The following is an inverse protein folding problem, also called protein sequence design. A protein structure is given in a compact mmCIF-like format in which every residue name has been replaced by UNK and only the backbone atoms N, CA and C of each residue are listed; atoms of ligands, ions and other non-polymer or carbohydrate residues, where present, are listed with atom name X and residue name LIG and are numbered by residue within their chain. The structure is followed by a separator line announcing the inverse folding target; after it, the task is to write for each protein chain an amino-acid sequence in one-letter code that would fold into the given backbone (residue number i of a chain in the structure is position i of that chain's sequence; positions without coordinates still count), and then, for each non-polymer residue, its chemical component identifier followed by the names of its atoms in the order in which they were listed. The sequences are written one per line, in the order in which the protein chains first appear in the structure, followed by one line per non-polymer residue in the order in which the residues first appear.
data_IF_615554074961
#
_entry.id   IF_615554074961
#
_cell.length_a   1.000
_cell.length_b   1.000
_cell.length_c   1.000
_cell.angle_alpha   90.00
_cell.angle_beta   90.00
_cell.angle_gamma   90.00
#
_symmetry.space_group_name_H-M   'P 1'
#
loop_
_entity.id
_entity.type
_entity.pdbx_description
1 polymer ?
#
# COMPACT_ATOMS: atom_id res chain seq x y z
N UNK A 1 66.85 -18.75 -24.50
CA UNK A 1 65.91 -20.16 -24.24
C UNK A 1 64.95 -19.47 -22.79
N UNK A 2 63.84 -19.60 -23.36
CA UNK A 2 62.69 -18.66 -22.44
C UNK A 2 62.63 -19.63 -21.09
N UNK A 3 61.57 -18.65 -19.96
CA UNK A 3 60.82 -19.00 -19.29
C UNK A 3 60.42 -17.60 -18.89
N UNK A 4 58.77 -17.47 -19.63
CA UNK A 4 58.28 -16.41 -18.86
C UNK A 4 57.40 -16.15 -17.93
N UNK A 5 57.59 -15.54 -16.52
CA UNK A 5 57.21 -15.48 -15.69
C UNK A 5 55.71 -14.52 -15.92
N UNK A 6 54.46 -15.41 -15.81
CA UNK A 6 53.19 -14.15 -16.15
C UNK A 6 52.95 -14.06 -14.91
N UNK A 7 52.58 -12.92 -14.41
CA UNK A 7 51.88 -12.35 -14.14
C UNK A 7 49.78 -12.54 -14.17
N UNK A 8 49.49 -13.15 -13.19
CA UNK A 8 47.91 -12.56 -13.10
C UNK A 8 47.24 -12.15 -11.39
N UNK A 9 47.49 -10.65 -11.17
CA UNK A 9 47.17 -10.12 -10.26
C UNK A 9 45.67 -9.60 -10.40
N UNK A 10 44.31 -10.00 -11.08
CA UNK A 10 43.50 -9.49 -11.23
C UNK A 10 42.13 -9.27 -10.39
N UNK A 11 42.24 -8.39 -9.60
CA UNK A 11 41.15 -7.89 -9.45
C UNK A 11 39.36 -8.17 -8.84
N UNK A 12 39.41 -9.06 -7.71
CA UNK A 12 37.94 -8.93 -7.11
C UNK A 12 37.49 -7.63 -7.61
N UNK A 13 36.86 -7.18 -8.30
CA UNK A 13 35.75 -6.31 -8.35
C UNK A 13 34.31 -5.94 -7.16
N UNK A 14 34.85 -6.15 -6.01
CA UNK A 14 33.87 -6.16 -4.64
C UNK A 14 33.01 -4.79 -5.45
N UNK A 15 31.80 -5.13 -5.79
CA UNK A 15 30.82 -4.15 -6.34
C UNK A 15 30.62 -3.86 -5.34
N UNK A 16 30.97 -2.56 -4.67
CA UNK A 16 30.86 -1.40 -3.63
C UNK A 16 29.59 -0.76 -3.97
N UNK A 17 28.30 -1.06 -3.79
CA UNK A 17 27.14 -0.77 -3.96
C UNK A 17 27.05 0.78 -3.55
N UNK A 18 27.20 1.57 -4.10
CA UNK A 18 27.39 2.64 -3.37
C UNK A 18 25.93 3.36 -3.23
N UNK A 19 25.19 3.42 -2.12
CA UNK A 19 24.39 3.89 -1.78
C UNK A 19 24.91 5.85 -2.11
N UNK A 20 23.51 6.51 -3.01
CA UNK A 20 24.23 8.03 -2.63
C UNK A 20 24.28 8.63 -1.17
N UNK A 21 24.58 8.86 -0.57
CA UNK A 21 24.35 9.43 0.70
C UNK A 21 22.90 10.35 0.45
N UNK A 22 22.13 9.96 1.58
CA UNK A 22 20.80 10.70 1.58
C UNK A 22 21.14 12.52 1.93
N UNK A 23 20.58 13.17 1.01
CA UNK A 23 20.35 14.52 1.25
C UNK A 23 20.08 14.96 2.38
N UNK A 24 20.94 16.29 2.56
CA UNK A 24 20.84 17.34 4.14
C UNK A 24 19.33 17.29 4.43
N UNK A 25 18.76 17.94 3.41
CA UNK A 25 17.46 18.63 3.84
C UNK A 25 16.63 17.28 4.41
N UNK A 26 16.85 16.42 3.99
CA UNK A 26 16.42 14.95 3.65
C UNK A 26 16.47 14.72 5.36
N UNK A 27 17.78 14.54 5.95
CA UNK A 27 18.38 13.82 7.20
C UNK A 27 17.58 15.07 8.09
N UNK A 28 17.85 16.38 7.66
CA UNK A 28 17.02 17.55 8.55
C UNK A 28 15.35 16.87 9.04
N UNK A 29 15.28 16.35 7.85
CA UNK A 29 13.59 16.01 7.89
C UNK A 29 13.24 14.76 8.64
N UNK A 30 14.22 13.77 8.88
CA UNK A 30 14.02 12.79 9.29
C UNK A 30 14.54 13.27 10.77
N UNK A 31 15.25 13.73 11.28
CA UNK A 31 15.55 14.57 12.23
C UNK A 31 14.76 14.84 13.17
N UNK A 32 13.87 16.17 12.64
CA UNK A 32 12.98 16.47 12.98
C UNK A 32 12.03 15.74 13.22
N UNK A 33 11.75 14.79 12.66
CA UNK A 33 10.72 13.55 13.01
C UNK A 33 10.65 12.41 13.56
N UNK A 34 12.07 12.36 14.34
CA UNK A 34 12.54 11.21 14.86
C UNK A 34 12.54 10.19 14.18
N UNK A 35 13.09 10.14 13.40
CA UNK A 35 13.11 8.96 11.97
C UNK A 35 14.85 8.61 12.42
N UNK A 36 15.33 7.43 12.69
CA UNK A 36 16.24 7.44 11.80
C UNK A 36 16.75 6.88 10.45
N UNK A 37 18.02 7.44 10.06
CA UNK A 37 17.97 7.58 8.92
C UNK A 37 18.51 6.42 8.32
N UNK A 38 19.20 5.16 9.20
CA UNK A 38 19.70 4.05 8.89
C UNK A 38 18.05 2.59 8.31
N UNK A 39 16.98 3.26 8.31
CA UNK A 39 15.75 2.66 7.37
C UNK A 39 15.91 2.68 6.31
N UNK A 40 16.24 3.40 5.91
CA UNK A 40 16.81 3.86 4.36
C UNK A 40 18.12 2.87 3.94
N UNK A 41 18.77 2.95 4.70
CA UNK A 41 20.37 2.19 4.24
C UNK A 41 19.88 0.73 3.58
N UNK A 42 18.83 0.48 4.58
CA UNK A 42 18.33 -1.09 4.66
C UNK A 42 17.66 -1.64 3.33
N UNK A 43 17.64 -0.94 2.65
CA UNK A 43 16.84 -1.07 0.90
C UNK A 43 17.54 -2.58 0.56
N UNK A 44 18.65 -3.10 0.53
CA UNK A 44 19.63 -3.75 0.05
C UNK A 44 19.28 -5.25 1.12
N UNK A 45 19.02 -5.62 2.11
CA UNK A 45 18.85 -6.18 3.07
C UNK A 45 17.57 -6.71 3.50
N UNK A 46 16.32 -5.77 3.30
CA UNK A 46 14.84 -5.83 3.41
C UNK A 46 14.64 -6.76 2.25
N UNK A 47 13.54 -7.59 2.39
CA UNK A 47 12.93 -8.69 1.61
C UNK A 47 11.98 -8.04 1.20
N UNK A 48 11.85 -8.69 -0.64
CA UNK A 48 10.64 -8.22 -1.57
C UNK A 48 9.74 -9.30 -0.72
N UNK A 49 8.44 -9.37 -1.56
CA UNK A 49 7.29 -9.52 -0.91
C UNK A 49 6.39 -9.67 -2.40
N UNK A 50 6.13 -11.19 -2.46
CA UNK A 50 4.88 -11.27 -3.81
C UNK A 50 3.54 -11.85 -2.64
N UNK A 51 2.95 -11.35 -3.27
CA UNK A 51 1.38 -12.26 -2.76
C UNK A 51 0.97 -13.24 -3.73
N UNK A 52 0.27 -15.17 -3.42
CA UNK A 52 0.11 -15.69 -4.21
C UNK A 52 -1.59 -15.26 -4.51
N UNK A 53 -2.24 -15.29 -6.10
CA UNK A 53 -3.29 -15.78 -5.79
C UNK A 53 -4.32 -16.74 -5.51
N UNK A 54 -5.17 -16.69 -4.68
CA UNK A 54 -5.67 -17.60 -3.80
C UNK A 54 -6.29 -18.76 -5.08
N UNK A 55 -5.78 -20.03 -4.60
CA UNK A 55 -5.87 -21.47 -5.80
C UNK A 55 -4.86 -21.65 -6.49
N UNK A 56 -3.77 -20.69 -6.39
CA UNK A 56 -2.39 -21.25 -7.20
C UNK A 56 -1.68 -21.89 -5.89
N UNK A 57 -1.93 -22.14 -4.71
CA UNK A 57 -0.95 -22.78 -3.93
C UNK A 57 -0.29 -24.18 -4.26
N UNK A 58 -0.90 -25.23 -5.57
CA UNK A 58 -0.28 -26.07 -6.25
C UNK A 58 0.79 -25.58 -6.98
N UNK A 59 1.01 -24.83 -7.34
CA UNK A 59 2.03 -24.05 -8.35
C UNK A 59 3.21 -23.27 -7.65
N UNK A 60 3.43 -23.83 -6.53
CA UNK A 60 4.54 -23.18 -6.24
C UNK A 60 6.11 -23.24 -5.91
N UNK A 61 6.34 -24.69 -6.92
CA UNK A 61 7.17 -25.01 -7.37
C UNK A 61 8.04 -24.76 -8.84
N UNK A 62 6.85 -24.27 -9.84
CA UNK A 62 6.82 -23.68 -11.04
C UNK A 62 7.08 -22.20 -10.83
N UNK A 63 6.58 -21.53 -9.90
CA UNK A 63 6.53 -20.11 -9.52
C UNK A 63 8.48 -20.10 -8.77
N UNK A 64 8.88 -20.71 -7.91
CA UNK A 64 10.18 -20.89 -7.73
C UNK A 64 10.96 -21.14 -9.01
N UNK A 65 10.65 -22.13 -9.60
CA UNK A 65 11.65 -22.82 -10.88
C UNK A 65 11.69 -21.26 -11.19
N UNK A 66 10.37 -20.46 -12.14
CA UNK A 66 10.41 -18.98 -12.93
C UNK A 66 11.21 -18.16 -12.08
N UNK A 67 11.40 -18.21 -11.05
CA UNK A 67 11.99 -16.89 -10.13
C UNK A 67 13.56 -17.39 -10.01
N UNK A 68 13.83 -18.46 -10.31
CA UNK A 68 15.35 -18.86 -9.47
C UNK A 68 15.95 -18.41 -8.28
N UNK A 69 14.57 -18.67 -7.39
CA UNK A 69 14.74 -18.42 -5.58
C UNK A 69 13.93 -19.42 -4.83
N UNK A 70 13.96 -19.77 -3.55
CA UNK A 70 13.22 -20.44 -2.78
C UNK A 70 12.30 -19.43 -2.16
N UNK A 71 10.84 -19.59 -2.17
CA UNK A 71 9.99 -18.82 -1.54
C UNK A 71 10.07 -18.76 -0.26
N UNK A 72 10.20 -17.95 0.46
CA UNK A 72 10.46 -18.17 2.10
C UNK A 72 8.72 -17.71 3.12
N UNK A 73 8.03 -18.08 3.13
CA UNK A 73 6.38 -18.40 3.66
C UNK A 73 6.52 -17.05 4.91
N UNK A 74 5.90 -15.79 4.49
CA UNK A 74 5.31 -14.94 5.71
C UNK A 74 4.26 -15.57 6.98
N UNK A 75 4.99 -16.16 8.12
CA UNK A 75 4.13 -17.25 8.86
C UNK A 75 3.13 -16.42 9.24
N UNK A 76 3.32 -14.57 9.27
CA UNK A 76 2.23 -14.04 9.94
C UNK A 76 1.15 -13.38 9.09
N UNK A 77 1.34 -13.83 7.58
CA UNK A 77 0.63 -13.28 6.57
C UNK A 77 0.30 -14.28 5.79
N UNK A 78 -0.61 -14.90 5.59
CA UNK A 78 -1.37 -16.30 4.70
C UNK A 78 -1.37 -15.67 3.44
N UNK A 79 -0.90 -16.38 2.57
CA UNK A 79 -0.38 -16.16 1.02
C UNK A 79 0.37 -14.84 0.68
N UNK A 80 1.15 -15.14 1.44
CA UNK A 80 2.65 -14.02 1.21
C UNK A 80 3.84 -14.76 1.23
N UNK A 81 4.92 -14.33 0.59
CA UNK A 81 6.07 -14.75 0.31
C UNK A 81 7.52 -14.09 0.44
N UNK A 82 8.35 -14.22 1.32
CA UNK A 82 9.06 -13.31 1.16
C UNK A 82 10.82 -13.68 -0.48
N UNK A 83 10.83 -12.90 -0.94
CA UNK A 83 12.32 -12.85 -1.69
C UNK A 83 12.85 -12.16 -1.84
N UNK A 84 14.43 -12.60 -2.18
CA UNK A 84 15.20 -11.62 -1.97
C UNK A 84 15.44 -10.11 -2.95
N UNK A 85 15.74 -9.20 -2.50
CA UNK A 85 15.62 -7.91 -2.91
C UNK A 85 16.03 -7.76 -4.58
N UNK A 86 16.58 -8.53 -4.75
CA UNK A 86 17.28 -8.35 -6.50
C UNK A 86 16.59 -9.12 -6.93
N UNK A 87 15.80 -9.87 -6.37
CA UNK A 87 14.47 -10.79 -7.96
C UNK A 87 13.63 -9.79 -8.33
N UNK A 88 13.24 -9.98 -9.92
CA UNK A 88 12.43 -9.11 -10.60
C UNK A 88 11.42 -10.68 -10.94
N UNK A 89 10.01 -9.95 -10.61
CA UNK A 89 8.71 -10.69 -10.68
C UNK A 89 8.41 -10.46 -12.05
N UNK A 90 8.71 -9.21 -12.81
CA UNK A 90 7.95 -8.55 -14.17
C UNK A 90 8.18 -9.63 -15.15
N UNK A 91 9.56 -10.38 -15.25
CA UNK A 91 9.37 -10.90 -15.99
C UNK A 91 8.87 -12.81 -16.35
N UNK A 92 8.50 -12.92 -15.36
CA UNK A 92 7.89 -14.09 -15.00
C UNK A 92 6.39 -14.53 -15.73
N UNK A 93 5.97 -15.76 -16.31
CA UNK A 93 5.08 -15.74 -16.92
C UNK A 93 4.22 -16.18 -15.57
N UNK A 94 4.18 -16.68 -14.07
CA UNK A 94 3.31 -16.40 -13.07
C UNK A 94 3.02 -15.11 -12.61
N UNK A 95 3.61 -13.88 -13.18
CA UNK A 95 3.05 -12.67 -12.76
C UNK A 95 2.52 -12.36 -13.93
N UNK A 96 2.77 -12.25 -15.06
CA UNK A 96 2.41 -11.91 -16.01
C UNK A 96 1.06 -12.57 -16.45
N UNK A 97 0.84 -13.91 -16.06
CA UNK A 97 -1.11 -14.75 -15.64
C UNK A 97 -1.70 -14.16 -14.57
N UNK A 98 -0.69 -13.43 -13.98
CA UNK A 98 -2.07 -12.89 -12.23
C UNK A 98 -1.70 -13.89 -11.56
N UNK A 99 -0.89 -15.16 -11.35
CA UNK A 99 -1.02 -15.74 -10.47
C UNK A 99 -0.09 -15.48 -9.15
N UNK A 100 0.86 -14.30 -9.21
CA UNK A 100 1.48 -13.85 -7.92
C UNK A 100 1.09 -12.47 -8.33
N UNK A 101 1.43 -11.36 -7.13
CA UNK A 101 1.81 -9.80 -7.12
C UNK A 101 2.85 -9.67 -6.35
N UNK A 102 3.39 -8.30 -6.84
CA UNK A 102 4.37 -7.76 -6.03
C UNK A 102 3.35 -6.30 -4.97
N UNK A 103 3.50 -7.15 -3.66
CA UNK A 103 2.98 -6.06 -2.73
C UNK A 103 3.96 -6.04 -1.66
N UNK A 104 3.91 -5.02 -0.86
CA UNK A 104 4.96 -5.17 0.56
C UNK A 104 3.92 -6.23 1.59
N UNK A 105 4.24 -6.90 2.10
CA UNK A 105 3.95 -7.80 3.06
C UNK A 105 3.25 -6.58 4.40
N UNK A 106 3.37 -5.61 4.92
CA UNK A 106 3.13 -4.58 5.73
C UNK A 106 1.97 -4.23 5.05
N UNK A 107 1.65 -3.63 3.82
CA UNK A 107 0.18 -3.38 2.69
C UNK A 107 -0.95 -4.69 3.08
N UNK A 108 -0.41 -5.89 2.85
CA UNK A 108 -0.99 -6.52 3.27
C UNK A 108 -1.59 -6.78 4.59
N UNK A 109 -0.75 -6.85 5.40
CA UNK A 109 -1.15 -6.45 7.18
C UNK A 109 -2.16 -5.59 7.59
N UNK A 110 -2.46 -4.34 6.28
CA UNK A 110 -3.49 -3.58 6.34
C UNK A 110 -5.14 -4.67 6.07
N UNK A 111 -4.74 -5.19 4.47
CA UNK A 111 -5.96 -5.53 4.49
C UNK A 111 -6.63 -6.88 4.98
N UNK A 112 -5.82 -7.22 5.84
CA UNK A 112 -5.98 -7.89 6.82
C UNK A 112 -6.87 -7.71 8.19
N UNK A 113 -6.32 -6.65 8.66
CA UNK A 113 -6.46 -5.92 9.63
C UNK A 113 -8.07 -6.00 9.88
N UNK A 114 -8.43 -5.41 8.26
CA UNK A 114 -9.87 -5.00 8.02
C UNK A 114 -11.01 -6.04 8.32
N UNK A 115 -10.39 -7.52 8.54
CA UNK A 115 -11.28 -8.98 8.72
C UNK A 115 -12.47 -9.09 7.68
N UNK A 116 -12.28 -8.71 6.35
CA UNK A 116 -13.36 -9.22 5.94
C UNK A 116 -13.66 -10.46 5.60
N UNK A 117 -14.89 -10.95 5.59
CA UNK A 117 -15.77 -11.93 5.68
C UNK A 117 -16.54 -12.05 4.54
N UNK A 118 -16.99 -13.37 3.81
CA UNK A 118 -17.54 -13.61 2.87
C UNK A 118 -18.74 -12.95 2.59
N UNK A 119 -19.79 -12.52 2.32
CA UNK A 119 -20.73 -11.60 2.42
C UNK A 119 -20.88 -9.94 2.67
N UNK A 120 -19.74 -9.80 3.22
CA UNK A 120 -19.26 -7.93 3.33
C UNK A 120 -19.02 -7.36 2.21
N UNK A 121 -19.59 -6.36 1.90
CA UNK A 121 -19.83 -5.09 1.21
C UNK A 121 -18.85 -4.59 1.86
N UNK A 122 -17.65 -4.35 1.09
CA UNK A 122 -16.10 -3.88 0.87
C UNK A 122 -15.96 -2.75 0.20
N UNK A 123 -15.27 -1.40 0.46
CA UNK A 123 -15.32 -0.25 0.05
C UNK A 123 -13.57 -0.30 -0.15
N UNK A 124 -13.33 -0.13 -0.59
CA UNK A 124 -11.32 0.52 -1.15
C UNK A 124 -11.36 1.88 -1.43
N UNK A 125 -11.42 3.19 -0.62
CA UNK A 125 -11.54 4.63 -0.91
C UNK A 125 -10.21 4.68 -1.91
N UNK A 126 -9.30 4.84 -1.79
CA UNK A 126 -7.83 5.00 -2.41
C UNK A 126 -7.88 4.06 -3.48
N UNK A 127 -8.11 2.81 -3.89
CA UNK A 127 -8.08 2.36 -4.71
C UNK A 127 -7.65 3.22 -6.47
N UNK A 128 -6.13 3.43 -6.49
CA UNK A 128 -6.51 3.99 -7.90
C UNK A 128 -7.39 3.91 -8.74
N UNK A 129 -8.30 4.98 -9.12
CA UNK A 129 -8.91 4.92 -10.49
C UNK A 129 -7.87 4.18 -11.67
N UNK A 130 -8.33 3.25 -12.27
CA UNK A 130 -7.60 2.75 -13.08
C UNK A 130 -7.56 3.92 -14.85
N UNK A 131 -6.21 4.07 -14.10
CA UNK A 131 -5.70 5.55 -15.02
C UNK A 131 -6.89 6.55 -15.86
N UNK A 132 -7.38 7.52 -15.44
CA UNK A 132 -7.61 8.65 -16.45
C UNK A 132 -6.76 9.81 -16.18
N UNK A 133 -5.81 9.65 -16.63
CA UNK A 133 -4.55 11.04 -17.42
C UNK A 133 -5.83 11.60 -18.10
N UNK A 134 -6.27 12.52 -17.75
CA UNK A 134 -6.92 13.77 -18.79
C UNK A 134 -7.37 14.84 -17.46
N UNK A 135 -6.40 16.17 -17.59
CA UNK A 135 -6.89 16.74 -16.84
C UNK A 135 -8.06 17.66 -17.48
N UNK A 136 -9.06 16.82 -18.28
CA UNK A 136 -10.55 17.95 -18.30
C UNK A 136 -11.52 16.65 -18.67
N UNK A 137 -12.04 16.34 -17.33
CA UNK A 137 -13.64 15.93 -17.50
C UNK A 137 -14.05 15.45 -16.07
N UNK A 138 -15.41 15.97 -16.31
CA UNK A 138 -16.10 15.45 -14.86
C UNK A 138 -16.06 13.51 -14.62
N UNK A 139 -15.11 13.04 -13.48
CA UNK A 139 -15.02 11.61 -13.61
C UNK A 139 -15.73 11.14 -13.29
N UNK A 140 -16.77 10.40 -13.74
CA UNK A 140 -17.77 9.30 -13.47
C UNK A 140 -16.56 8.42 -13.10
N UNK A 141 -16.82 7.69 -11.87
CA UNK A 141 -16.43 6.39 -11.21
C UNK A 141 -17.04 5.54 -12.47
N UNK A 142 -16.17 4.54 -12.58
CA UNK A 142 -16.44 2.89 -13.49
C UNK A 142 -16.23 1.85 -12.66
N UNK A 143 -16.84 0.99 -13.41
CA UNK A 143 -16.62 -0.11 -12.85
C UNK A 143 -15.05 -0.62 -12.63
N UNK A 144 -14.87 -1.16 -11.21
CA UNK A 144 -13.74 -1.45 -11.41
C UNK A 144 -12.94 -2.60 -11.72
N UNK A 145 -11.65 -2.49 -13.05
CA UNK A 145 -11.07 -3.70 -12.99
C UNK A 145 -9.73 -4.16 -12.84
N UNK A 146 -9.35 -5.13 -12.80
CA UNK A 146 -7.82 -5.41 -11.68
C UNK A 146 -6.51 -4.22 -12.51
N UNK A 147 -5.63 -4.46 -11.92
CA UNK A 147 -4.74 -3.33 -12.01
C UNK A 147 -3.66 -3.98 -13.33
N UNK A 148 -4.08 -3.82 -14.49
CA UNK A 148 -3.02 -3.89 -15.74
C UNK A 148 -2.14 -2.61 -15.64
N UNK A 149 -0.66 -2.69 -15.99
CA UNK A 149 0.67 -1.78 -16.27
C UNK A 149 -0.02 -1.55 -17.59
N UNK A 150 0.94 0.15 -17.33
CA UNK A 150 0.18 1.29 -18.09
C UNK A 150 0.58 0.42 -19.58
N UNK A 151 1.88 -0.49 -20.07
CA UNK A 151 2.06 -0.97 -20.73
C UNK A 151 0.84 -2.17 -21.67
N UNK A 152 0.13 -2.66 -20.67
CA UNK A 152 -1.43 -3.76 -20.70
C UNK A 152 -1.98 -2.69 -20.65
N UNK A 153 -2.46 -1.53 -20.90
CA UNK A 153 -3.66 -1.22 -20.78
C UNK A 153 -3.53 -0.59 -22.21
N UNK A 154 -1.98 -0.23 -23.05
CA UNK A 154 -2.15 -0.16 -24.33
C UNK A 154 -2.31 -1.33 -25.51
N UNK A 155 -2.12 -2.68 -24.98
CA UNK A 155 -2.25 -3.42 -25.70
C UNK A 155 -3.93 -3.93 -25.66
N UNK A 156 -4.32 -3.91 -24.21
CA UNK A 156 -5.68 -4.13 -24.07
C UNK A 156 -6.87 -3.71 -24.57
N UNK A 157 -6.53 -2.64 -25.05
CA UNK A 157 -7.65 -1.49 -26.12
C UNK A 157 -7.50 -2.22 -27.60
N UNK A 158 -7.07 -2.77 -28.24
CA UNK A 158 -6.81 -3.64 -29.40
C UNK A 158 -7.69 -4.84 -29.20
N UNK A 159 -7.81 -5.81 -27.66
CA UNK A 159 -8.41 -7.25 -27.78
C UNK A 159 -9.58 -6.69 -26.81
N UNK A 160 -10.75 -6.55 -27.54
CA UNK A 160 -12.22 -6.72 -26.90
C UNK A 160 -12.83 -7.44 -27.70
N UNK A 161 -13.68 -8.53 -27.13
CA UNK A 161 -14.35 -9.55 -28.22
C UNK A 161 -13.87 -10.96 -27.23
N UNK A 162 -14.70 -11.53 -26.10
CA UNK A 162 -14.92 -12.25 -25.90
C UNK A 162 -15.33 -12.10 -24.15
N UNK A 163 -16.35 -12.24 -23.49
CA UNK A 163 -17.43 -12.98 -22.14
C UNK A 163 -16.98 -14.27 -21.54
N UNK A 164 -16.46 -14.68 -20.40
CA UNK A 164 -17.09 -15.10 -19.42
C UNK A 164 -17.04 -14.69 -17.98
N UNK A 165 -17.85 -15.11 -17.05
CA UNK A 165 -18.01 -14.83 -16.20
C UNK A 165 -17.63 -16.48 -15.16
N UNK A 166 -17.00 -15.95 -13.86
CA UNK A 166 -16.59 -17.26 -13.15
C UNK A 166 -16.72 -16.32 -11.62
N UNK A 167 -17.32 -17.11 -10.68
CA UNK A 167 -17.60 -16.77 -9.36
C UNK A 167 -15.70 -16.91 -8.60
N UNK A 168 -15.72 -16.14 -8.49
CA UNK A 168 -14.24 -15.63 -7.02
C UNK A 168 -14.84 -14.99 -5.71
N UNK A 169 -13.93 -15.91 -4.74
CA UNK A 169 -13.99 -15.18 -3.33
C UNK A 169 -13.93 -13.95 -3.82
N UNK A 170 -13.85 -13.05 -2.85
CA UNK A 170 -13.81 -11.64 -3.13
C UNK A 170 -12.26 -11.09 -2.86
N UNK A 171 -12.27 -10.78 -4.14
CA UNK A 171 -11.16 -9.85 -4.51
C UNK A 171 -11.85 -8.63 -3.88
N UNK A 172 -10.65 -7.72 -3.12
CA UNK A 172 -10.93 -7.11 -2.54
C UNK A 172 -11.27 -5.48 -3.53
N UNK A 173 -12.01 -5.32 -3.83
CA UNK A 173 -12.26 -4.27 -4.71
C UNK A 173 -13.34 -4.55 -5.59
N UNK A 174 -14.72 -3.55 -5.32
CA UNK A 174 -16.22 -3.79 -5.15
C UNK A 174 -16.55 -1.63 -5.44
N UNK A 175 -15.96 -1.26 -6.44
CA UNK A 175 -16.59 -0.33 -7.61
C UNK A 175 -18.09 -0.59 -8.14
N UNK A 176 -18.93 -1.29 -8.10
CA UNK A 176 -19.97 -1.72 -8.94
C UNK A 176 -21.34 -1.07 -8.47
N UNK A 177 -22.38 -1.12 -9.63
CA UNK A 177 -23.73 -1.46 -9.56
C UNK A 177 -24.19 -1.32 -8.43
N UNK A 178 -23.93 -2.42 -7.17
CA UNK A 178 -24.89 -2.44 -5.90
C UNK A 178 -24.08 -1.96 -4.94
N UNK A 179 -22.87 -1.36 -4.98
CA UNK A 179 -22.25 -0.81 -4.01
C UNK A 179 -22.60 0.77 -3.97
N UNK A 180 -23.48 1.31 -5.17
CA UNK A 180 -24.14 2.60 -5.12
C UNK A 180 -23.13 3.99 -5.89
N UNK A 181 -21.82 3.49 -6.14
CA UNK A 181 -20.55 3.91 -6.41
C UNK A 181 -20.42 4.38 -7.79
N UNK A 182 -20.62 3.57 -8.54
CA UNK A 182 -21.06 3.48 -10.49
C UNK A 182 -21.70 4.89 -10.50
N UNK A 183 -20.93 5.46 -11.75
CA UNK A 183 -21.82 6.57 -11.65
C UNK A 183 -22.06 7.86 -11.34
N UNK A 184 -21.35 7.72 -9.79
CA UNK A 184 -21.04 9.13 -8.98
C UNK A 184 -19.81 9.59 -9.35
N UNK A 185 -19.50 11.38 -9.55
CA UNK A 185 -18.65 11.91 -9.87
C UNK A 185 -17.55 11.82 -8.47
N UNK A 186 -16.80 12.61 -8.40
CA UNK A 186 -15.70 12.83 -6.52
C UNK A 186 -16.44 13.60 -6.01
N UNK A 187 -17.26 14.55 -6.28
CA UNK A 187 -17.71 15.42 -5.80
C UNK A 187 -19.56 15.09 -5.20
N UNK A 188 -19.54 14.66 -6.08
CA UNK A 188 -20.87 13.68 -5.40
C UNK A 188 -20.66 12.24 -4.21
N UNK A 189 -19.29 11.57 -4.06
CA UNK A 189 -19.10 11.01 -3.20
C UNK A 189 -18.87 11.66 -2.03
N UNK A 190 -17.63 12.71 -2.13
CA UNK A 190 -17.33 13.86 -1.02
C UNK A 190 -18.21 14.41 -0.58
N UNK A 191 -19.50 14.51 -1.15
CA UNK A 191 -20.19 15.81 -0.70
C UNK A 191 -20.86 15.71 0.82
N UNK A 192 -20.85 17.00 2.08
CA UNK A 192 -21.65 17.04 2.66
C UNK A 192 -23.08 16.23 2.34
N UNK A 193 -23.48 14.99 3.01
CA UNK A 193 -24.91 14.55 3.19
C UNK A 193 -25.25 15.29 4.99
N UNK A 194 -26.47 15.83 4.92
CA UNK A 194 -26.94 16.23 6.23
C UNK A 194 -27.26 15.03 7.40
N UNK A 195 -26.52 15.26 8.24
CA UNK A 195 -26.41 14.35 9.38
C UNK A 195 -27.64 13.44 10.01
N UNK A 196 -29.26 14.03 9.66
CA UNK A 196 -30.27 13.82 9.64
C UNK A 196 -30.55 12.49 9.04
N UNK A 197 -30.55 11.32 8.11
CA UNK A 197 -30.62 10.56 7.31
C UNK A 197 -30.30 9.37 7.93
N UNK A 198 -31.29 8.22 8.88
CA UNK A 198 -30.30 6.94 9.22
C UNK A 198 -29.96 6.26 8.28
N UNK A 199 -28.76 6.39 7.64
CA UNK A 199 -28.47 5.08 6.69
C UNK A 199 -28.55 3.97 7.03
N UNK A 200 -29.26 3.07 6.73
CA UNK A 200 -29.06 1.94 6.66
C UNK A 200 -28.69 1.43 5.69
N UNK A 201 -27.97 1.87 4.80
CA UNK A 201 -27.27 2.17 3.68
C UNK A 201 -25.51 2.44 3.73
N UNK A 202 -24.57 1.51 3.82
CA UNK A 202 -23.35 1.51 3.93
C UNK A 202 -22.43 0.18 3.66
N UNK A 203 -21.32 0.71 3.60
CA UNK A 203 -20.55 -1.07 3.46
C UNK A 203 -20.12 -1.53 4.99
N UNK A 204 -20.20 -2.55 4.96
CA UNK A 204 -19.41 -3.40 6.07
C UNK A 204 -18.11 -3.01 6.58
N UNK A 205 -17.12 -3.06 5.32
CA UNK A 205 -16.25 -2.69 5.37
C UNK A 205 -15.41 -1.49 4.53
N UNK A 206 -14.88 -0.67 5.34
CA UNK A 206 -14.15 0.55 4.05
C UNK A 206 -12.63 0.37 4.74
N UNK A 207 -11.39 0.08 3.56
CA UNK A 207 -10.18 0.52 3.16
C UNK A 207 -10.18 1.93 3.15
N UNK A 208 -9.16 2.39 3.60
CA UNK A 208 -8.63 4.07 3.30
C UNK A 208 -7.15 3.92 3.51
N UNK A 209 -6.75 3.57 1.92
CA UNK A 209 -5.06 3.43 1.88
C UNK A 209 -4.86 4.59 1.49
N UNK A 210 -4.61 6.10 2.26
CA UNK A 210 -4.65 7.08 2.08
C UNK A 210 -3.34 7.71 1.15
N UNK A 211 -3.42 8.72 0.28
CA UNK A 211 -2.12 9.34 -0.36
C UNK A 211 -1.51 10.20 1.15
N UNK A 212 -0.45 9.66 0.59
CA UNK A 212 0.86 9.88 1.88
C UNK A 212 2.41 11.15 0.95
N UNK A 213 2.95 12.00 1.92
CA UNK A 213 4.36 11.77 1.15
C UNK A 213 5.21 10.79 0.81
N UNK A 214 4.71 8.84 1.50
CA UNK A 214 5.46 7.87 1.22
C UNK A 214 7.14 7.42 1.53
N UNK A 215 7.41 8.43 2.73
CA UNK A 215 8.62 8.62 3.49
C UNK A 215 8.73 7.16 4.32
N UNK A 216 7.78 6.45 4.38
CA UNK A 216 8.28 4.99 4.72
C UNK A 216 8.26 4.34 3.81
N UNK A 217 8.35 4.13 2.31
CA UNK A 217 8.51 3.79 1.27
C UNK A 217 9.96 3.64 1.15
N UNK A 218 10.95 2.34 1.68
CA UNK A 218 11.83 2.74 0.70
C UNK A 218 12.90 2.56 -0.54
N UNK A 219 11.39 1.65 -1.08
CA UNK A 219 11.83 1.59 -2.95
C UNK A 219 11.09 3.09 -3.47
N UNK A 220 10.57 4.18 -2.79
CA UNK A 220 10.00 5.00 -3.65
C UNK A 220 11.53 6.31 -3.03
N UNK A 221 11.74 6.10 -1.76
CA UNK A 221 13.09 7.25 -1.12
C UNK A 221 14.24 6.59 -2.42
N UNK A 222 14.53 5.63 -2.75
CA UNK A 222 15.46 5.26 -3.76
C UNK A 222 15.01 5.76 -5.19
N UNK A 223 14.25 5.55 -5.67
CA UNK A 223 13.88 6.05 -6.72
C UNK A 223 13.95 7.72 -7.15
N UNK A 224 14.52 8.15 -6.03
CA UNK A 224 14.85 9.84 -5.94
C UNK A 224 16.49 9.79 -6.48
N UNK A 225 16.82 9.07 -6.03
CA UNK A 225 18.24 8.62 -6.06
C UNK A 225 18.53 8.69 -7.99
N UNK A 226 17.84 8.33 -8.90
CA UNK A 226 17.45 8.41 -10.04
C UNK A 226 16.54 9.46 -10.59
N UNK A 227 15.96 10.01 -10.20
CA UNK A 227 14.56 10.78 -10.19
C UNK A 227 15.22 12.33 -10.08
N UNK A 228 16.49 12.55 -9.01
CA UNK A 228 17.02 13.75 -8.28
C UNK A 228 15.90 14.48 -7.08
N UNK A 229 16.77 14.73 -6.53
CA UNK A 229 16.49 15.31 -4.50
C UNK A 229 16.06 16.37 -4.88
N UNK A 230 15.45 16.93 -5.91
CA UNK A 230 14.71 18.40 -6.14
C UNK A 230 13.57 18.01 -5.84
N UNK A 231 13.25 16.73 -6.60
CA UNK A 231 11.68 16.00 -6.83
C UNK A 231 11.15 15.31 -5.40
N UNK A 232 12.79 15.14 -4.37
CA UNK A 232 11.94 14.37 -3.26
C UNK A 232 11.99 15.97 -2.41
N UNK A 233 12.71 16.88 -2.65
CA UNK A 233 12.11 18.10 -2.00
C UNK A 233 10.51 18.69 -2.24
N UNK A 234 10.17 18.38 -3.30
CA UNK A 234 9.22 18.70 -3.71
C UNK A 234 7.57 17.80 -3.22
N UNK A 235 8.51 16.79 -3.18
CA UNK A 235 7.37 15.46 -2.93
C UNK A 235 7.00 15.36 -1.67
N UNK A 236 8.19 15.18 -0.96
CA UNK A 236 7.94 14.74 0.58
C UNK A 236 8.53 16.22 1.85
N UNK A 237 9.24 17.01 1.45
CA UNK A 237 9.84 17.91 2.20
C UNK A 237 8.87 19.38 1.93
N UNK A 238 7.78 19.42 0.90
CA UNK A 238 7.16 20.39 1.16
C UNK A 238 6.01 20.80 1.71
N UNK A 239 6.04 22.01 2.77
CA UNK A 239 5.41 22.03 3.70
C UNK A 239 3.81 22.24 3.24
N UNK A 240 3.17 23.05 2.47
CA UNK A 240 2.13 22.90 1.37
C UNK A 240 1.72 22.14 0.77
N UNK A 241 2.36 21.53 0.39
CA UNK A 241 2.10 20.27 -0.17
C UNK A 241 1.82 19.24 1.17
N UNK A 242 2.48 19.38 2.71
CA UNK A 242 2.45 18.97 3.49
C UNK A 242 0.78 18.67 4.00
N UNK A 243 0.47 20.14 4.29
CA UNK A 243 -0.88 20.34 4.60
C UNK A 243 -1.79 20.18 4.03
N UNK A 244 -2.07 20.32 2.49
CA UNK A 244 -2.65 19.58 1.64
C UNK A 244 -2.79 18.29 1.60
N UNK A 245 -2.21 17.14 1.88
CA UNK A 245 -2.21 15.73 1.89
C UNK A 245 -2.64 15.48 2.94
N UNK A 246 -2.37 16.00 4.91
CA UNK A 246 -2.97 16.41 5.35
C UNK A 246 -4.70 16.58 5.38
N UNK A 247 -4.92 17.35 4.95
CA UNK A 247 -6.47 17.67 4.86
C UNK A 247 -7.08 16.76 3.63
N UNK A 248 -6.39 15.66 2.80
CA UNK A 248 -7.11 15.24 2.10
C UNK A 248 -7.11 13.70 2.86
N UNK A 249 -6.23 13.77 3.45
CA UNK A 249 -6.32 12.46 4.29
C UNK A 249 -7.05 12.54 5.39
N UNK A 250 -7.59 13.56 5.99
CA UNK A 250 -8.19 13.97 7.12
C UNK A 250 -9.84 13.39 6.49
N UNK A 251 -10.27 14.29 5.23
CA UNK A 251 -11.55 13.95 4.34
C UNK A 251 -11.61 12.41 3.54
N UNK A 252 -10.65 11.95 3.44
CA UNK A 252 -11.03 10.65 3.39
C UNK A 252 -11.09 9.69 4.06
N UNK A 253 -11.00 9.56 5.66
CA UNK A 253 -10.91 9.11 6.38
C UNK A 253 -12.39 9.47 6.84
N UNK A 254 -12.52 10.52 7.19
CA UNK A 254 -14.14 10.69 7.73
C UNK A 254 -15.15 10.62 6.19
N UNK A 255 -14.88 10.42 5.15
CA UNK A 255 -15.75 10.03 4.13
C UNK A 255 -15.98 7.91 4.15
N UNK A 256 -14.95 7.81 4.19
CA UNK A 256 -14.50 6.51 4.65
C UNK A 256 -15.72 6.39 5.64
N UNK A 257 -15.54 6.46 6.71
CA UNK A 257 -16.45 6.41 7.83
C UNK A 257 -18.02 6.99 7.85
N UNK A 258 -18.14 7.75 7.04
CA UNK A 258 -19.47 8.26 6.43
C UNK A 258 -20.48 7.28 5.92
N UNK A 259 -19.45 6.28 4.98
CA UNK A 259 -19.86 5.27 3.90
C UNK A 259 -20.16 3.96 4.82
N UNK A 260 -19.15 4.07 5.97
CA UNK A 260 -19.22 2.83 6.82
C UNK A 260 -20.81 2.40 7.05
N UNK A 261 -21.23 1.37 7.28
CA UNK A 261 -22.46 1.54 8.28
C UNK A 261 -22.36 1.58 9.58
N UNK A 262 -23.23 1.70 10.61
CA UNK A 262 -23.43 1.18 12.43
C UNK A 262 -22.95 0.00 11.97
N UNK A 263 -22.20 -0.58 13.10
CA UNK A 263 -21.39 -1.59 13.49
C UNK A 263 -20.06 -2.27 12.56
N UNK A 264 -19.85 -1.80 11.24
CA UNK A 264 -19.34 -2.08 10.30
C UNK A 264 -17.57 -1.73 11.11
N UNK A 265 -16.22 -1.73 10.40
CA UNK A 265 -15.39 -1.45 10.66
C UNK A 265 -14.78 -0.57 9.21
N UNK A 266 -13.48 0.14 9.60
CA UNK A 266 -12.69 0.64 8.95
C UNK A 266 -11.10 0.75 9.48
N UNK A 267 -10.50 0.78 8.19
CA UNK A 267 -9.03 0.70 8.48
C UNK A 267 -8.14 1.81 7.51
N UNK A 268 -7.74 2.44 8.65
CA UNK A 268 -6.82 3.58 7.40
C UNK A 268 -5.28 3.03 7.86
N UNK A 269 -4.65 3.10 6.89
CA UNK A 269 -3.27 3.56 6.44
C UNK A 269 -2.66 4.13 5.94
N UNK A 270 -1.38 4.50 6.25
CA UNK A 270 -0.50 5.52 5.07
C UNK A 270 0.94 4.38 4.86
N UNK A 271 1.79 5.13 4.18
CA UNK A 271 3.16 4.24 4.14
C UNK A 271 3.72 5.35 4.14
N UNK A 272 3.71 6.37 5.44
CA UNK A 272 4.53 7.20 5.92
C UNK A 272 4.85 7.26 7.37
N UNK A 273 5.92 7.68 7.62
CA UNK A 273 6.46 7.84 9.04
C UNK A 273 6.34 8.12 9.65
N UNK A 274 6.19 9.23 9.37
CA UNK A 274 5.78 11.00 10.05
C UNK A 274 4.38 10.29 10.87
N UNK A 275 4.21 11.05 12.04
CA UNK A 275 3.68 11.45 13.44
C UNK A 275 1.80 12.13 12.70
N UNK A 276 2.27 13.38 12.14
CA UNK A 276 1.26 13.97 11.54
C UNK A 276 0.16 13.66 10.55
N UNK A 277 0.73 13.01 9.80
CA UNK A 277 0.03 12.20 8.73
C UNK A 277 -0.91 10.69 9.36
N UNK A 278 -0.65 10.60 10.45
CA UNK A 278 -0.68 9.33 10.88
C UNK A 278 -1.53 9.16 12.39
N UNK A 279 -0.99 9.34 13.36
CA UNK A 279 -1.69 9.44 14.90
C UNK A 279 -2.19 10.81 14.71
N UNK A 280 -1.57 11.68 14.44
CA UNK A 280 -2.50 13.31 14.09
C UNK A 280 -3.20 12.92 13.19
N UNK A 281 -3.77 12.50 12.53
CA UNK A 281 -4.70 12.63 11.31
C UNK A 281 -5.89 11.77 12.30
N UNK A 282 -5.52 10.53 12.78
CA UNK A 282 -6.71 9.75 13.54
C UNK A 282 -7.08 10.61 14.50
N UNK A 283 -6.60 11.03 15.42
CA UNK A 283 -6.89 12.16 16.59
C UNK A 283 -7.96 13.07 16.45
N UNK A 284 -7.22 14.09 15.37
CA UNK A 284 -8.12 15.00 15.00
C UNK A 284 -9.39 14.25 14.00
N UNK A 285 -9.46 13.07 13.68
CA UNK A 285 -10.89 12.77 13.48
C UNK A 285 -11.61 12.18 14.25
N UNK A 286 -11.27 11.23 15.03
CA UNK A 286 -12.14 10.71 16.29
C UNK A 286 -12.45 12.04 17.23
N UNK A 287 -11.56 12.93 17.74
CA UNK A 287 -11.92 14.74 18.09
C UNK A 287 -13.30 14.88 17.88
N UNK A 288 -13.77 14.39 16.29
CA UNK A 288 -14.90 15.03 15.67
C UNK A 288 -15.76 13.87 15.78
N UNK A 289 -15.78 12.71 15.67
CA UNK A 289 -16.73 11.86 15.44
C UNK A 289 -16.82 10.48 16.55
N UNK A 290 -17.55 11.17 17.47
CA UNK A 290 -17.93 10.40 18.93
C UNK A 290 -18.54 8.99 18.71
N UNK A 291 -18.60 8.93 17.66
CA UNK A 291 -19.39 7.47 17.13
C UNK A 291 -18.44 6.28 16.55
N UNK A 292 -17.02 7.40 16.55
CA UNK A 292 -15.84 6.25 15.79
C UNK A 292 -15.18 6.02 17.36
N UNK A 293 -14.61 4.57 17.58
CA UNK A 293 -13.90 4.38 18.11
C UNK A 293 -12.84 3.47 17.72
N UNK A 294 -11.26 3.58 17.76
CA UNK A 294 -10.36 2.70 18.10
C UNK A 294 -10.35 1.11 18.29
N UNK A 295 -10.23 0.42 17.87
CA UNK A 295 -10.37 -0.74 17.80
C UNK A 295 -8.93 -1.76 17.59
N UNK A 296 -8.80 -2.53 18.79
CA UNK A 296 -7.74 -3.94 19.02
C UNK A 296 -7.86 -4.53 17.44
N UNK A 297 -6.11 -4.56 17.00
CA UNK A 297 -6.64 -5.78 15.69
C UNK A 297 -5.92 -7.01 16.69
N UNK A 298 -6.93 -7.87 16.66
CA UNK A 298 -6.21 -8.74 17.84
C UNK A 298 -5.49 -9.82 17.03
N UNK A 299 -5.97 -10.16 15.81
CA UNK A 299 -4.56 -11.00 14.62
C UNK A 299 -2.99 -10.75 14.42
N UNK A 300 -3.26 -9.29 15.06
CA UNK A 300 -1.82 -8.77 15.44
C UNK A 300 -0.35 -8.94 16.12
N UNK A 301 -1.09 -9.49 17.46
CA UNK A 301 -0.34 -10.02 18.52
C UNK A 301 0.81 -10.56 18.18
N UNK A 302 0.82 -11.91 16.96
CA UNK A 302 2.05 -12.49 16.32
C UNK A 302 3.04 -11.99 15.18
N UNK A 303 2.42 -10.04 14.80
CA UNK A 303 2.76 -9.44 13.56
C UNK A 303 3.84 -8.87 13.86
N UNK A 304 5.32 -8.90 13.41
CA UNK A 304 6.34 -8.24 13.69
C UNK A 304 5.89 -6.38 13.36
N UNK A 305 5.31 -5.84 14.59
CA UNK A 305 5.34 -4.67 13.77
C UNK A 305 5.15 -3.91 15.70
N UNK A 306 5.35 -2.87 15.32
CA UNK A 306 5.51 -1.99 17.01
C UNK A 306 3.83 -0.91 17.13
N UNK A 307 3.81 -0.70 18.48
CA UNK A 307 2.69 -0.01 18.95
C UNK A 307 2.48 1.57 18.26
N UNK A 308 1.80 2.34 17.62
CA UNK A 308 1.97 3.87 17.64
C UNK A 308 1.76 4.11 18.37
N UNK A 309 1.81 5.59 18.42
CA UNK A 309 1.60 7.17 19.61
C UNK A 309 0.83 6.82 20.56
N UNK A 310 -0.36 6.23 19.97
CA UNK A 310 -1.85 6.26 20.12
C UNK A 310 -2.38 4.71 20.76
N UNK A 311 -2.75 3.86 21.82
CA UNK A 311 -2.97 2.60 21.67
C UNK A 311 -4.10 1.89 20.77
N UNK A 312 -3.91 0.67 20.57
CA UNK A 312 -4.54 0.30 19.41
C UNK A 312 -4.35 0.63 17.68
N UNK A 313 -3.09 1.24 17.70
CA UNK A 313 -2.50 1.69 16.47
C UNK A 313 -0.98 0.64 16.30
N UNK A 314 -0.75 0.34 14.92
CA UNK A 314 -0.17 -0.37 14.49
C UNK A 314 1.34 0.51 13.67
N UNK A 315 2.63 0.31 13.89
CA UNK A 315 3.42 0.68 12.92
C UNK A 315 4.41 -0.51 12.30
N UNK A 316 4.99 -0.86 10.99
CA UNK A 316 6.02 -0.78 10.37
C UNK A 316 6.91 -0.31 9.93
N UNK A 317 8.12 -0.86 9.94
CA UNK A 317 9.52 -0.17 9.35
C UNK A 317 10.40 -1.55 9.33
N UNK A 318 11.49 -1.24 8.21
CA UNK A 318 12.44 -1.59 8.17
C UNK A 318 13.30 -2.89 9.22
N UNK A 319 13.47 -2.11 10.33
CA UNK A 319 14.47 -2.83 11.48
C UNK A 319 13.28 -3.38 12.14
N UNK A 320 11.82 -3.24 12.44
CA UNK A 320 11.15 -3.86 12.89
C UNK A 320 10.77 -5.17 12.57
N UNK A 321 10.37 -5.28 11.65
CA UNK A 321 9.62 -5.51 10.22
C UNK A 321 9.93 -6.77 9.59
N UNK A 322 11.13 -5.99 8.68
CA UNK A 322 11.28 -6.32 7.83
C UNK A 322 11.30 -5.69 6.59
N UNK A 323 10.10 -4.85 6.89
CA UNK A 323 9.01 -4.40 5.43
C UNK A 323 9.26 -2.70 5.21
N UNK A 324 8.57 -2.45 3.85
CA UNK A 324 8.51 -1.14 3.90
C UNK A 324 7.80 -0.76 4.91
N UNK A 325 7.84 0.72 5.73
CA UNK A 325 7.61 1.72 6.50
C UNK A 325 5.45 1.64 6.22
N UNK A 326 4.90 1.18 7.35
CA UNK A 326 3.49 1.17 7.29
C UNK A 326 2.79 1.72 8.55
N UNK A 327 1.46 2.83 8.61
CA UNK A 327 1.08 2.75 9.72
C UNK A 327 -0.51 2.07 9.55
N UNK A 328 -1.14 1.61 10.31
CA UNK A 328 -2.75 0.82 10.42
C UNK A 328 -3.48 1.64 11.81
N UNK A 329 -4.73 1.90 11.72
CA UNK A 329 -5.71 2.16 12.65
C UNK A 329 -6.66 1.35 12.14
N UNK A 330 -7.39 0.22 13.12
CA UNK A 330 -8.58 0.10 12.96
C UNK A 330 -9.78 0.94 13.19
N UNK A 331 -10.65 1.07 12.91
CA UNK A 331 -11.81 2.30 13.62
C UNK A 331 -13.33 1.14 13.59
N UNK A 332 -13.95 1.41 14.70
CA UNK A 332 -14.90 1.18 14.17
C UNK A 332 -16.40 1.56 14.61
N UNK A 333 -17.82 1.92 13.93
CA UNK A 333 -18.56 2.71 13.73
C UNK A 333 -19.89 2.46 15.35
N UNK A 334 -19.83 2.94 16.25
CA UNK A 334 -20.80 2.60 17.25
C UNK A 334 -21.99 2.91 16.42
N UNK A 335 -23.52 2.41 16.95
CA UNK A 335 -24.60 3.14 17.14
C UNK A 335 -25.00 4.35 17.99
N UNK A 336 -25.41 5.69 17.27
CA UNK A 336 -25.39 6.80 18.36
C UNK A 336 -26.34 6.47 18.67
#
# INVERSE_FOLDING_TARGET
MDSVENGLSSHETVEQDVTLPLPDAFLDFLEENGLDPSIYSMANSTPRYIRLKPGCEDELTEIEAELKCELKKVVWLPGFFAIPPHIQIAGSKSYQLGKIYGMDAASGAAVLALNVLSGDHVLDLCAAPGGANSERSTDRLLEWTSKRTWKDRRRASKARNGTDLVTSDPELIFYGRHSGVVGLCRNQLFRRVDDNEPSTSGYDKVLVDAECTHDGSIKHIQKYEFWGWKTLQRRVLDAERTDNLLNLQLQLLTNGFRLLRVGGSLVYSTCSLTVVQNEGVVEQFLSRNPSAELQQIDIADDWPCRSGRIPKTLRFDPTTSQTSGLFIAKIFKLAT
#
